data_IF_506667427259
#
_entry.id   IF_506667427259
#
_cell.length_a   1.000
_cell.length_b   1.000
_cell.length_c   1.000
_cell.angle_alpha   90.00
_cell.angle_beta   90.00
_cell.angle_gamma   90.00
#
_symmetry.space_group_name_H-M   'P 1'
#
loop_
_entity.id
_entity.type
_entity.pdbx_description
1 polymer ?
#
# COMPACT_ATOMS: atom_id res chain seq x y z
N UNK A 1 -2.19 12.15 9.50
CA UNK A 1 -0.87 12.22 8.36
C UNK A 1 -1.22 11.46 7.61
N UNK A 2 -0.99 12.19 5.96
CA UNK A 2 -1.43 11.20 4.84
C UNK A 2 -0.49 10.25 4.02
N UNK A 3 -0.64 9.54 3.55
CA UNK A 3 0.31 8.74 2.59
C UNK A 3 -0.50 8.86 0.86
N UNK A 4 0.57 8.79 0.20
CA UNK A 4 0.23 9.18 -1.60
C UNK A 4 1.10 7.62 -1.76
N UNK A 5 0.08 6.85 -2.75
CA UNK A 5 0.95 5.93 -3.54
C UNK A 5 0.00 6.25 -5.06
N UNK A 6 1.16 5.61 -6.08
CA UNK A 6 0.64 5.39 -7.54
C UNK A 6 0.28 3.91 -8.46
N UNK A 7 -0.33 3.63 -8.25
CA UNK A 7 -1.17 2.45 -8.77
C UNK A 7 -1.24 2.75 -11.19
N UNK A 8 -0.08 1.96 -11.48
CA UNK A 8 0.12 1.90 -12.88
C UNK A 8 -0.61 1.00 -13.83
N UNK A 9 -0.48 0.82 -14.70
CA UNK A 9 -0.77 -0.38 -15.92
C UNK A 9 -2.71 -0.04 -16.34
N UNK A 10 -3.11 1.15 -16.15
CA UNK A 10 -4.74 1.37 -16.25
C UNK A 10 -4.69 1.64 -17.49
N UNK A 11 -3.78 0.74 -18.81
CA UNK A 11 -3.77 0.89 -20.50
C UNK A 11 -5.25 0.39 -20.69
N UNK A 12 -6.22 1.60 -20.86
CA UNK A 12 -7.53 0.73 -21.52
C UNK A 12 -7.79 1.67 -22.45
N UNK A 13 -8.88 1.11 -23.40
CA UNK A 13 -9.18 1.69 -24.98
C UNK A 13 -9.98 2.95 -24.69
N UNK A 14 -10.56 3.09 -23.76
CA UNK A 14 -11.44 4.18 -23.64
C UNK A 14 -11.26 5.05 -22.65
N UNK A 15 -9.76 5.28 -22.05
CA UNK A 15 -9.13 6.68 -21.46
C UNK A 15 -7.83 6.44 -22.08
N UNK A 16 -7.19 8.18 -21.86
CA UNK A 16 -5.81 8.21 -21.90
C UNK A 16 -5.22 8.43 -20.17
N UNK A 17 -6.05 8.00 -19.52
CA UNK A 17 -5.37 8.06 -18.15
C UNK A 17 -4.60 6.73 -17.88
N UNK A 18 -3.50 6.87 -17.61
CA UNK A 18 -2.73 4.92 -17.11
C UNK A 18 -2.74 5.15 -16.05
N UNK A 19 -2.40 6.08 -14.60
CA UNK A 19 -2.05 5.98 -13.87
C UNK A 19 -3.26 6.71 -12.42
N UNK A 20 -3.23 6.23 -11.33
CA UNK A 20 -4.57 5.93 -10.36
C UNK A 20 -3.22 6.47 -9.10
N UNK A 21 -3.52 7.89 -8.85
CA UNK A 21 -2.74 8.34 -7.66
C UNK A 21 -4.05 8.13 -6.77
N UNK A 22 -3.42 7.37 -5.64
CA UNK A 22 -4.25 7.35 -4.35
C UNK A 22 -3.65 8.11 -2.64
N UNK A 23 -4.45 9.22 -2.63
CA UNK A 23 -4.08 9.66 -1.12
C UNK A 23 -4.78 8.99 -0.14
N UNK A 24 -4.04 8.68 1.33
CA UNK A 24 -5.31 8.30 1.87
C UNK A 24 -4.85 8.38 3.64
N UNK A 25 -5.72 9.37 4.29
CA UNK A 25 -5.59 9.76 5.45
C UNK A 25 -5.89 8.44 6.09
N UNK A 26 -4.44 8.25 7.25
CA UNK A 26 -4.26 7.12 8.24
C UNK A 26 -4.76 7.28 9.39
N UNK A 27 -5.87 8.14 9.46
CA UNK A 27 -6.61 8.16 10.91
C UNK A 27 -7.88 8.19 10.67
N UNK A 28 -8.73 8.01 9.60
CA UNK A 28 -10.41 7.79 9.10
C UNK A 28 -10.18 7.07 7.94
N UNK A 29 -8.88 6.36 7.40
CA UNK A 29 -8.70 5.57 6.16
C UNK A 29 -9.56 6.28 4.64
N UNK A 30 -10.03 7.46 4.93
CA UNK A 30 -10.75 8.46 3.96
C UNK A 30 -9.47 8.33 2.73
N UNK A 31 -9.71 7.51 1.60
CA UNK A 31 -8.95 7.92 0.10
C UNK A 31 -9.77 8.74 -0.37
N UNK A 32 -8.79 9.80 -1.28
CA UNK A 32 -8.49 10.22 -2.59
C UNK A 32 -8.29 9.84 -3.63
N UNK A 33 -8.66 9.69 -4.86
CA UNK A 33 -8.11 8.66 -6.03
C UNK A 33 -8.47 10.23 -7.28
N UNK A 34 -7.15 10.10 -7.65
CA UNK A 34 -7.28 11.06 -8.76
C UNK A 34 -6.53 10.22 -10.17
N UNK A 35 -7.43 10.00 -10.74
CA UNK A 35 -6.85 8.99 -12.24
C UNK A 35 -5.91 10.24 -12.99
N UNK A 36 -4.57 9.96 -13.75
CA UNK A 36 -3.75 10.81 -14.45
C UNK A 36 -2.89 10.14 -15.50
N UNK A 37 -2.55 11.16 -16.10
CA UNK A 37 -2.03 10.61 -17.41
C UNK A 37 -0.36 10.95 -16.83
N UNK A 38 0.22 11.12 -16.14
CA UNK A 38 1.31 11.14 -15.67
C UNK A 38 1.70 10.96 -14.24
N UNK A 39 2.96 10.65 -14.18
CA UNK A 39 3.76 11.04 -12.43
C UNK A 39 4.67 11.79 -12.56
N UNK A 40 4.15 13.04 -12.52
CA UNK A 40 5.12 14.63 -12.25
C UNK A 40 5.12 15.04 -10.91
N UNK A 41 5.83 15.95 -10.73
CA UNK A 41 5.41 16.18 -9.67
C UNK A 41 5.03 17.20 -9.18
N UNK A 42 4.25 17.81 -10.41
CA UNK A 42 2.78 18.71 -10.79
C UNK A 42 2.38 18.22 -10.48
N UNK A 43 1.63 17.08 -11.19
CA UNK A 43 0.71 15.88 -10.98
C UNK A 43 0.43 15.87 -9.49
N UNK A 44 1.59 15.30 -8.75
CA UNK A 44 1.15 15.47 -7.57
C UNK A 44 0.75 16.93 -6.62
N UNK A 45 1.36 17.43 -7.29
CA UNK A 45 1.11 18.96 -6.54
C UNK A 45 -0.50 19.11 -6.73
N UNK A 46 -0.71 19.07 -7.92
CA UNK A 46 -2.45 19.46 -7.84
C UNK A 46 -3.48 18.79 -7.47
N UNK A 47 -2.67 17.30 -7.59
CA UNK A 47 -3.69 16.46 -6.28
C UNK A 47 -4.09 17.03 -5.13
N UNK A 48 -2.29 17.02 -4.37
CA UNK A 48 -2.63 17.53 -3.10
C UNK A 48 -3.45 18.65 -2.73
N UNK A 49 -2.97 19.92 -3.92
CA UNK A 49 -3.66 21.17 -3.60
C UNK A 49 -5.05 20.85 -3.24
N UNK A 50 -5.67 20.07 -4.12
CA UNK A 50 -7.31 19.77 -4.29
C UNK A 50 -7.96 18.99 -2.49
N UNK A 51 -6.69 18.38 -2.14
CA UNK A 51 -6.81 18.08 -0.69
C UNK A 51 -6.86 18.76 0.23
N UNK A 52 -5.44 19.85 0.18
CA UNK A 52 -5.30 20.79 1.40
C UNK A 52 -6.56 21.91 1.17
N UNK A 53 -7.35 22.17 0.54
CA UNK A 53 -8.95 23.27 0.56
C UNK A 53 -9.53 22.71 1.41
N UNK A 54 -9.19 20.77 1.83
CA UNK A 54 -10.48 20.18 2.27
C UNK A 54 -10.17 20.09 3.58
N UNK A 55 -8.58 20.11 4.08
CA UNK A 55 -7.85 19.53 5.24
C UNK A 55 -6.70 19.80 4.82
N UNK A 56 -5.79 20.37 5.62
CA UNK A 56 -4.10 20.61 5.09
C UNK A 56 -3.37 19.53 6.48
N UNK A 57 -2.87 17.98 5.96
CA UNK A 57 -2.18 17.17 6.91
C UNK A 57 -0.62 17.98 7.18
N UNK A 58 -0.17 17.34 9.11
CA UNK A 58 0.84 17.71 9.18
C UNK A 58 1.88 17.15 9.06
N UNK A 59 1.86 15.77 8.02
CA UNK A 59 3.00 15.27 7.67
C UNK A 59 1.88 14.18 6.58
N UNK A 60 3.03 14.12 5.49
CA UNK A 60 2.89 12.67 3.82
C UNK A 60 3.98 12.28 4.13
N UNK A 61 3.68 11.80 3.69
CA UNK A 61 4.08 9.95 3.57
C UNK A 61 4.31 9.57 2.20
N UNK A 62 5.45 9.55 1.80
CA UNK A 62 5.37 9.30 -0.02
C UNK A 62 6.54 7.96 -0.20
N UNK A 63 6.69 7.79 -1.40
CA UNK A 63 7.87 6.46 -1.66
C UNK A 63 9.13 7.65 -2.50
N UNK A 64 10.38 6.83 -2.48
CA UNK A 64 10.98 7.93 -2.62
C UNK A 64 11.58 8.37 -4.26
N UNK A 65 10.13 8.08 -5.04
CA UNK A 65 10.35 8.34 -6.58
C UNK A 65 10.84 10.01 -6.85
N UNK A 66 11.29 10.20 -7.71
CA UNK A 66 11.91 11.29 -8.21
C UNK A 66 11.50 12.67 -7.97
N UNK A 67 9.98 11.75 -8.78
CA UNK A 67 8.97 13.50 -8.53
C UNK A 67 8.99 14.19 -7.12
N UNK A 68 8.65 13.29 -5.58
CA UNK A 68 8.23 13.46 -4.90
C UNK A 68 10.14 13.67 -4.11
N UNK A 69 11.12 14.25 -4.75
CA UNK A 69 12.33 14.53 -4.31
C UNK A 69 12.83 15.60 -4.96
N UNK A 70 11.72 16.04 -5.64
CA UNK A 70 11.96 17.56 -6.58
C UNK A 70 11.97 18.52 -5.63
N UNK A 71 13.38 19.36 -5.80
CA UNK A 71 13.42 20.80 -5.37
C UNK A 71 11.75 21.57 -5.23
N UNK A 72 10.97 21.72 -6.68
CA UNK A 72 9.34 22.03 -6.59
C UNK A 72 8.80 21.35 -5.47
N UNK A 73 8.80 20.18 -5.60
CA UNK A 73 7.85 19.24 -4.72
C UNK A 73 8.21 19.60 -2.90
N UNK A 74 9.62 19.95 -2.88
CA UNK A 74 9.91 19.99 -1.55
C UNK A 74 9.55 21.89 -1.10
N UNK A 75 9.69 22.75 -1.77
CA UNK A 75 9.16 23.81 -1.85
C UNK A 75 7.86 24.13 -0.93
N UNK A 76 6.81 23.16 -2.38
CA UNK A 76 5.38 22.87 -1.81
C UNK A 76 5.00 22.84 -0.50
N UNK A 77 5.61 21.52 -0.22
CA UNK A 77 5.27 20.90 1.37
C UNK A 77 5.40 22.18 1.81
N UNK A 78 7.09 22.49 1.99
CA UNK A 78 7.41 23.71 2.98
C UNK A 78 6.49 24.96 3.32
N UNK A 79 6.02 25.37 1.99
CA UNK A 79 4.70 26.22 1.87
C UNK A 79 3.55 26.44 3.25
N UNK A 80 3.32 24.64 3.11
CA UNK A 80 2.20 24.27 3.72
C UNK A 80 2.47 24.16 5.01
N UNK A 81 4.11 24.09 5.31
CA UNK A 81 4.51 24.03 6.98
C UNK A 81 4.35 22.12 7.26
N UNK A 82 4.27 21.42 5.95
CA UNK A 82 3.95 19.68 5.95
C UNK A 82 5.47 19.23 5.99
N UNK A 83 5.50 17.92 6.59
CA UNK A 83 6.63 17.33 7.15
C UNK A 83 6.55 16.11 6.08
N UNK A 84 7.35 15.78 5.19
CA UNK A 84 7.54 14.94 4.47
C UNK A 84 8.02 13.35 5.22
N UNK A 85 7.86 12.44 4.85
CA UNK A 85 8.33 11.29 5.32
C UNK A 85 8.48 10.40 4.33
N UNK A 86 9.62 9.61 3.62
CA UNK A 86 9.80 8.59 2.57
C UNK A 86 9.49 7.40 3.36
N UNK A 87 9.18 6.73 2.48
CA UNK A 87 8.99 5.45 2.69
C UNK A 87 10.48 4.63 2.70
N UNK A 88 11.12 3.81 3.80
CA UNK A 88 12.24 2.66 3.15
C UNK A 88 11.82 1.99 2.49
N UNK A 89 12.20 1.29 2.01
CA UNK A 89 11.85 0.08 1.08
C UNK A 89 11.95 -1.28 1.91
N UNK A 90 11.76 -0.93 3.47
CA UNK A 90 12.10 -1.55 4.69
C UNK A 90 11.14 -1.41 5.95
N UNK A 91 10.17 -0.56 5.72
CA UNK A 91 8.59 -0.32 6.27
C UNK A 91 7.70 -1.22 5.85
N UNK A 92 7.32 -2.41 5.95
CA UNK A 92 6.25 -3.48 6.05
C UNK A 92 4.83 -2.67 6.79
N UNK A 93 5.07 -2.13 7.73
CA UNK A 93 3.89 -1.88 8.35
C UNK A 93 3.14 -0.45 7.96
N UNK A 94 4.23 0.57 7.55
CA UNK A 94 3.65 2.10 6.90
C UNK A 94 3.26 1.67 5.36
N UNK A 95 3.57 0.34 4.55
CA UNK A 95 3.50 0.55 3.38
C UNK A 95 1.80 -0.51 3.34
N UNK A 96 1.73 -1.32 4.17
CA UNK A 96 0.56 -2.52 4.47
C UNK A 96 -0.77 -2.17 4.06
N UNK A 97 -0.46 -0.92 5.17
CA UNK A 97 -2.01 -0.10 5.35
C UNK A 97 -2.33 0.90 3.66
N UNK A 98 -1.19 1.28 2.96
CA UNK A 98 -1.71 1.70 1.69
C UNK A 98 -1.60 0.99 0.58
N UNK A 99 -0.92 -0.26 0.54
CA UNK A 99 -1.57 -1.82 -0.10
C UNK A 99 -2.37 -2.28 0.02
N UNK A 100 -3.05 -2.54 1.18
CA UNK A 100 -3.67 -3.28 1.57
C UNK A 100 -5.49 -2.32 0.96
N UNK A 101 -5.47 -1.14 0.52
CA UNK A 101 -6.19 0.13 0.16
C UNK A 101 -6.31 0.34 -0.79
N UNK A 102 -5.03 0.62 -1.30
CA UNK A 102 -5.26 0.10 -2.87
C UNK A 102 -5.09 -0.79 -3.58
N UNK A 103 -5.37 -2.44 -2.87
CA UNK A 103 -5.73 -3.74 -3.48
C UNK A 103 -7.33 -3.78 -3.67
N UNK A 104 -7.67 -3.38 -2.58
CA UNK A 104 -9.50 -3.16 -2.13
C UNK A 104 -9.73 -2.42 -3.49
N UNK A 105 -9.53 -0.98 -3.47
CA UNK A 105 -9.88 0.17 -4.68
C UNK A 105 -9.48 -0.84 -6.32
N UNK A 106 -8.34 -1.38 -6.32
CA UNK A 106 -8.15 -1.54 -7.94
C UNK A 106 -8.76 -2.97 -7.82
N UNK A 107 -9.20 -3.65 -6.88
CA UNK A 107 -10.18 -5.02 -7.20
C UNK A 107 -11.33 -4.53 -7.35
N UNK A 108 -11.95 -3.58 -6.87
CA UNK A 108 -13.36 -3.24 -6.81
C UNK A 108 -13.79 -2.55 -8.38
N UNK A 109 -12.92 -1.79 -8.21
CA UNK A 109 -12.59 -1.16 -9.69
C UNK A 109 -12.43 -2.71 -11.23
N UNK A 110 -11.66 -2.91 -11.24
CA UNK A 110 -11.23 -4.63 -12.09
C UNK A 110 -12.74 -5.29 -11.69
N UNK A 111 -13.75 -5.18 -10.86
CA UNK A 111 -14.91 -5.79 -10.92
C UNK A 111 -15.69 -5.13 -12.03
N UNK A 112 -16.08 -3.99 -11.71
CA UNK A 112 -16.72 -2.69 -12.44
C UNK A 112 -16.50 -2.29 -13.67
N UNK A 113 -15.07 -2.58 -13.98
CA UNK A 113 -14.46 -2.75 -15.17
C UNK A 113 -15.12 -3.88 -16.08
N UNK A 114 -15.15 -5.19 -15.33
CA UNK A 114 -15.37 -6.18 -16.45
C UNK A 114 -16.75 -6.32 -16.47
N UNK A 115 -17.67 -5.90 -15.92
CA UNK A 115 -18.90 -6.07 -15.57
C UNK A 115 -19.81 -4.62 -16.45
N UNK A 116 -18.50 -3.87 -17.38
CA UNK A 116 -19.30 -2.99 -17.86
C UNK A 116 -18.43 -2.33 -18.67
N UNK A 117 -18.13 -2.52 -20.25
CA UNK A 117 -17.32 -2.71 -21.47
C UNK A 117 -17.68 -1.07 -22.02
N UNK A 118 -18.59 -0.46 -21.62
CA UNK A 118 -18.72 1.35 -22.52
C UNK A 118 -18.38 2.25 -21.11
N UNK A 119 -18.17 1.76 -20.08
CA UNK A 119 -18.20 3.38 -18.89
C UNK A 119 -16.27 3.40 -18.91
N UNK A 120 -15.76 4.59 -19.05
CA UNK A 120 -14.24 5.16 -18.82
C UNK A 120 -14.41 4.44 -17.35
N UNK A 121 -13.43 3.91 -16.94
CA UNK A 121 -12.77 3.17 -15.60
C UNK A 121 -12.51 4.29 -15.15
N UNK A 122 -12.21 5.58 -15.32
CA UNK A 122 -12.44 7.01 -14.73
C UNK A 122 -13.37 7.48 -13.77
N UNK A 123 -14.46 7.02 -14.39
CA UNK A 123 -16.23 7.66 -14.17
C UNK A 123 -16.41 6.34 -12.99
N UNK A 124 -16.28 5.23 -13.65
CA UNK A 124 -16.26 4.03 -12.58
C UNK A 124 -15.32 3.85 -11.07
N UNK A 125 -14.71 4.65 -11.17
CA UNK A 125 -13.51 4.93 -9.96
C UNK A 125 -14.22 5.81 -9.11
N UNK A 126 -14.49 7.16 -9.94
CA UNK A 126 -15.45 7.85 -8.50
C UNK A 126 -16.36 7.02 -7.76
N UNK A 127 -17.29 6.21 -8.85
CA UNK A 127 -18.27 4.89 -7.72
C UNK A 127 -17.53 3.90 -7.33
N UNK A 128 -16.44 3.55 -7.22
CA UNK A 128 -15.75 2.58 -6.31
C UNK A 128 -14.78 3.88 -5.30
N UNK A 129 -14.73 5.05 -5.25
CA UNK A 129 -14.23 5.78 -3.95
C UNK A 129 -15.13 6.10 -2.95
N UNK A 130 -16.31 6.30 -4.38
CA UNK A 130 -17.52 6.98 -3.15
C UNK A 130 -18.15 5.90 -1.98
N UNK A 131 -17.96 4.17 -2.91
CA UNK A 131 -18.94 3.27 -2.34
C UNK A 131 -17.68 2.82 -1.45
N UNK A 132 -16.47 2.96 -1.08
CA UNK A 132 -15.21 2.76 -0.45
C UNK A 132 -15.23 3.58 0.53
N UNK A 133 -15.70 5.10 0.43
CA UNK A 133 -15.47 6.11 1.89
C UNK A 133 -16.47 5.59 2.56
N UNK A 134 -17.91 5.59 1.80
CA UNK A 134 -19.26 5.29 2.83
C UNK A 134 -19.34 3.65 3.01
N UNK A 135 -18.23 2.77 2.76
CA UNK A 135 -18.43 1.94 3.58
C UNK A 135 -17.49 1.69 4.85
N UNK A 136 -18.55 0.84 5.83
CA UNK A 136 -17.65 0.60 7.20
C UNK A 136 -16.34 0.23 6.90
N UNK A 137 -15.15 0.03 7.62
CA UNK A 137 -13.95 -0.61 7.35
C UNK A 137 -13.53 -1.52 8.45
N UNK A 138 -13.28 -2.77 8.67
CA UNK A 138 -13.39 -3.51 9.64
C UNK A 138 -12.38 -3.50 10.58
N UNK A 139 -11.29 -2.82 10.39
CA UNK A 139 -10.30 -2.36 10.98
C UNK A 139 -10.93 -1.08 12.09
N UNK A 140 -12.21 0.52 11.40
CA UNK A 140 -12.00 1.32 12.42
C UNK A 140 -13.26 0.86 12.73
N UNK A 141 -14.42 -0.08 12.15
CA UNK A 141 -15.87 -0.05 12.33
C UNK A 141 -16.94 1.00 11.94
N UNK A 142 -15.89 1.75 11.35
CA UNK A 142 -16.75 3.17 10.35
C UNK A 142 -16.29 3.47 9.20
N UNK A 143 -17.42 3.61 8.50
CA UNK A 143 -17.17 4.41 6.93
C UNK A 143 -15.85 5.67 6.83
N UNK A 144 -14.96 5.49 6.20
CA UNK A 144 -13.99 6.48 6.03
C UNK A 144 -14.78 7.77 5.92
N UNK A 145 -15.69 8.22 5.35
CA UNK A 145 -16.54 9.57 5.33
C UNK A 145 -17.04 10.13 6.33
N UNK A 146 -18.21 9.17 7.34
CA UNK A 146 -18.40 9.34 8.40
C UNK A 146 -17.08 9.74 9.52
N UNK A 147 -15.90 9.48 9.39
CA UNK A 147 -14.37 9.91 10.30
C UNK A 147 -14.30 10.72 10.08
N UNK A 148 -14.33 11.31 8.81
CA UNK A 148 -13.72 12.59 8.00
C UNK A 148 -14.42 13.19 8.67
N UNK A 149 -15.97 13.38 8.36
CA UNK A 149 -16.73 14.79 8.46
C UNK A 149 -17.93 14.49 9.39
N UNK A 150 -18.33 13.28 10.34
CA UNK A 150 -18.85 13.41 11.31
C UNK A 150 -20.18 13.27 10.73
N UNK A 151 -20.78 12.63 9.27
CA UNK A 151 -22.06 12.63 8.46
C UNK A 151 -21.57 11.93 7.56
N UNK A 152 -22.68 10.93 6.64
CA UNK A 152 -22.95 10.33 5.67
C UNK A 152 -23.66 10.76 4.62
N UNK A 153 -23.47 10.67 3.15
CA UNK A 153 -24.25 11.47 2.17
C UNK A 153 -26.01 10.53 2.76
N UNK A 154 -26.70 11.29 2.25
CA UNK A 154 -27.95 11.19 2.26
C UNK A 154 -28.19 9.82 1.45
N UNK A 155 -27.59 9.76 0.04
CA UNK A 155 -27.52 8.82 -0.68
C UNK A 155 -26.85 7.18 -0.78
N UNK A 156 -25.94 7.60 0.84
CA UNK A 156 -25.17 6.28 1.36
C UNK A 156 -25.48 5.26 1.08
N UNK A 157 -25.40 4.20 0.37
CA UNK A 157 -25.67 2.65 0.82
C UNK A 157 -25.32 1.93 2.10
N UNK A 158 -25.22 2.75 3.65
CA UNK A 158 -26.13 1.69 4.45
C UNK A 158 -27.43 1.93 4.66
N UNK A 159 -27.88 1.11 5.77
CA UNK A 159 -29.38 1.33 5.62
C UNK A 159 -29.12 2.63 6.77
N UNK A 160 -30.52 3.10 6.74
CA UNK A 160 -30.74 4.34 7.50
C UNK A 160 -30.55 4.08 9.28
N UNK A 161 -30.69 2.66 9.73
CA UNK A 161 -31.20 2.50 11.09
C UNK A 161 -29.54 2.80 11.52
N UNK A 162 -28.39 1.60 10.56
CA UNK A 162 -27.02 2.00 10.52
C UNK A 162 -26.58 3.44 10.86
N UNK A 163 -26.79 4.40 10.02
CA UNK A 163 -26.85 5.67 9.95
C UNK A 163 -27.59 6.33 11.42
N UNK A 164 -28.00 6.65 11.82
CA UNK A 164 -28.69 6.63 12.91
C UNK A 164 -28.11 6.18 14.31
N UNK A 165 -27.38 5.12 14.21
CA UNK A 165 -26.69 4.41 15.70
C UNK A 165 -25.14 4.79 15.70
N UNK A 166 -24.63 5.77 14.86
CA UNK A 166 -23.30 6.78 14.81
C UNK A 166 -23.35 7.15 15.84
N UNK A 167 -22.09 7.10 16.93
CA UNK A 167 -22.01 8.08 17.58
C UNK A 167 -21.43 9.06 17.47
N UNK A 168 -21.26 10.20 17.94
CA UNK A 168 -20.57 11.75 17.85
C UNK A 168 -19.61 11.51 17.22
N UNK A 169 -18.42 12.17 16.42
CA UNK A 169 -17.73 12.55 15.59
C UNK A 169 -16.23 12.02 16.12
N UNK A 170 -16.31 12.90 17.44
CA UNK A 170 -14.75 12.80 18.10
C UNK A 170 -15.28 11.49 18.98
N UNK A 171 -16.26 10.88 19.47
CA UNK A 171 -16.40 9.27 20.36
C UNK A 171 -16.28 8.32 19.01
N UNK A 172 -16.75 8.52 17.83
CA UNK A 172 -16.12 7.67 16.83
C UNK A 172 -14.80 7.68 16.21
N UNK A 173 -13.94 8.76 16.43
CA UNK A 173 -12.77 8.77 16.34
C UNK A 173 -12.07 8.27 17.03
N UNK A 174 -12.25 8.38 18.52
CA UNK A 174 -11.63 7.42 19.75
C UNK A 174 -11.74 5.88 19.78
N UNK A 175 -12.88 5.41 19.08
CA UNK A 175 -13.31 4.28 19.16
C UNK A 175 -12.29 3.80 18.10
N UNK A 176 -12.62 4.09 16.97
CA UNK A 176 -11.72 3.78 15.50
C UNK A 176 -10.31 3.84 15.90
N UNK A 177 -9.58 4.37 16.66
CA UNK A 177 -8.40 4.18 16.86
C UNK A 177 -7.54 3.45 18.08
N UNK A 178 -8.79 3.34 19.21
CA UNK A 178 -8.65 2.13 19.95
C UNK A 178 -9.16 0.75 18.92
N UNK A 179 -9.89 0.51 18.57
CA UNK A 179 -10.12 -0.56 17.17
C UNK A 179 -8.50 -1.25 16.81
N UNK A 180 -8.16 -0.01 16.23
CA UNK A 180 -7.09 0.29 14.78
C UNK A 180 -5.77 -0.15 16.04
N UNK A 181 -5.88 0.36 16.86
CA UNK A 181 -4.52 -0.07 18.35
C UNK A 181 -4.76 -1.86 18.38
N UNK A 182 -5.78 -1.94 19.05
CA UNK A 182 -6.20 -3.44 19.18
C UNK A 182 -6.11 -4.44 17.87
N UNK A 183 -6.66 -4.13 16.86
CA UNK A 183 -5.96 -4.76 15.62
C UNK A 183 -4.85 -4.83 14.93
N UNK A 184 -3.82 -4.13 15.47
CA UNK A 184 -2.59 -4.29 15.44
C UNK A 184 -1.56 -4.73 16.15
N UNK A 185 -2.23 -4.54 17.81
CA UNK A 185 -1.65 -5.79 18.26
C UNK A 185 -1.78 -7.33 18.61
N UNK A 186 -3.00 -7.85 17.89
CA UNK A 186 -3.38 -8.83 17.55
C UNK A 186 -2.37 -9.62 16.09
N UNK A 187 -2.82 -8.24 15.46
CA UNK A 187 -2.09 -9.05 13.93
C UNK A 187 -0.24 -9.05 14.17
N UNK A 188 0.29 -7.65 15.34
CA UNK A 188 1.54 -8.36 15.32
C UNK A 188 1.74 -9.97 15.99
N UNK A 189 1.11 -10.00 16.98
CA UNK A 189 1.43 -11.32 17.82
C UNK A 189 0.92 -12.63 16.82
N UNK A 190 0.22 -12.63 16.03
CA UNK A 190 0.09 -13.34 15.29
C UNK A 190 1.29 -13.41 14.28
N UNK A 191 2.15 -12.57 13.79
CA UNK A 191 3.09 -12.00 12.78
C UNK A 191 4.28 -12.88 13.78
N UNK A 192 4.36 -12.28 15.12
CA UNK A 192 5.27 -12.84 15.82
C UNK A 192 5.19 -14.49 15.89
N UNK A 193 4.51 -14.89 16.58
CA UNK A 193 3.93 -16.47 16.70
C UNK A 193 4.72 -17.13 15.06
N UNK A 194 4.38 -16.77 14.10
CA UNK A 194 4.79 -17.59 12.64
C UNK A 194 5.99 -16.89 12.18
N UNK A 195 6.50 -15.60 12.63
CA UNK A 195 7.94 -15.41 12.63
C UNK A 195 9.41 -16.69 12.71
N UNK A 196 9.25 -16.85 12.38
CA UNK A 196 10.37 -17.77 12.45
C UNK A 196 11.94 -17.37 11.61
N UNK A 197 12.97 -17.09 12.93
CA UNK A 197 14.12 -16.13 12.59
C UNK A 197 14.87 -16.78 11.79
N UNK A 198 14.83 -17.25 9.87
CA UNK A 198 16.00 -17.95 9.91
C UNK A 198 16.94 -16.90 9.44
N UNK A 199 18.48 -17.36 10.85
CA UNK A 199 19.72 -16.91 11.04
C UNK A 199 20.25 -17.16 10.15
N UNK A 200 20.65 -16.86 8.62
CA UNK A 200 22.05 -17.15 7.94
C UNK A 200 22.82 -16.44 8.11
N UNK A 201 24.01 -17.00 7.51
CA UNK A 201 25.56 -16.97 8.06
C UNK A 201 25.97 -16.69 6.37
N UNK A 202 26.90 -15.16 6.46
CA UNK A 202 28.00 -15.16 5.27
C UNK A 202 28.40 -16.55 4.05
N UNK A 203 27.71 -16.71 3.71
CA UNK A 203 28.22 -17.71 2.87
C UNK A 203 27.20 -19.07 2.42
N UNK A 204 26.12 -19.00 3.46
CA UNK A 204 24.76 -19.48 3.17
C UNK A 204 24.14 -19.37 1.86
N UNK A 205 23.65 -20.69 1.62
CA UNK A 205 23.00 -21.11 -0.12
C UNK A 205 21.26 -20.94 0.62
N UNK A 206 20.94 -19.74 -0.09
CA UNK A 206 19.91 -19.84 0.21
C UNK A 206 18.28 -19.01 -1.18
N UNK A 207 17.24 -20.15 -1.01
CA UNK A 207 16.22 -19.40 -1.75
C UNK A 207 15.68 -18.40 -1.78
N UNK A 208 15.45 -17.64 -3.23
CA UNK A 208 14.28 -16.00 -3.18
C UNK A 208 13.35 -16.20 -3.63
N UNK A 209 12.08 -15.66 -2.65
CA UNK A 209 11.01 -15.78 -3.37
C UNK A 209 10.67 -14.27 -4.05
N UNK A 210 10.41 -15.34 -5.02
CA UNK A 210 9.58 -14.17 -6.19
C UNK A 210 7.96 -13.48 -5.88
N UNK A 211 8.58 -11.78 -6.67
CA UNK A 211 6.98 -11.86 -6.43
C UNK A 211 6.04 -12.13 -7.67
N UNK A 212 5.09 -13.00 -7.06
CA UNK A 212 3.86 -13.51 -8.52
C UNK A 212 2.61 -12.23 -8.22
N UNK A 213 2.88 -12.02 -9.56
CA UNK A 213 1.34 -11.79 -9.90
C UNK A 213 0.35 -12.10 -9.77
N UNK A 214 -0.89 -11.78 -8.94
CA UNK A 214 -1.94 -12.63 -9.32
C UNK A 214 -2.36 -13.70 -10.60
N UNK A 215 -1.91 -13.66 -11.97
CA UNK A 215 -1.70 -14.34 -12.62
C UNK A 215 -0.30 -14.58 -12.93
N UNK A 216 0.48 -14.42 -12.65
CA UNK A 216 1.74 -15.29 -13.09
C UNK A 216 2.15 -16.94 -12.43
N UNK A 217 1.67 -17.25 -12.99
CA UNK A 217 2.50 -18.97 -12.52
C UNK A 217 2.00 -19.67 -11.37
N UNK A 218 0.66 -20.43 -11.61
CA UNK A 218 -0.14 -21.43 -10.98
C UNK A 218 1.08 -22.69 -10.89
N UNK A 219 2.00 -22.51 -12.14
CA UNK A 219 2.80 -23.94 -12.39
C UNK A 219 4.48 -23.29 -12.05
N UNK A 220 5.18 -22.06 -12.17
CA UNK A 220 6.34 -22.12 -11.70
C UNK A 220 6.77 -21.94 -9.88
N UNK A 221 7.95 -22.18 -9.75
CA UNK A 221 8.63 -22.29 -8.53
C UNK A 221 8.29 -20.99 -8.02
N UNK A 222 7.78 -20.47 -6.84
CA UNK A 222 7.95 -19.56 -6.18
C UNK A 222 9.46 -18.67 -5.51
N UNK A 223 10.14 -19.59 -5.88
CA UNK A 223 10.95 -19.47 -5.18
C UNK A 223 12.22 -19.51 -6.30
N UNK A 224 13.18 -18.72 -6.41
CA UNK A 224 14.31 -18.88 -7.01
C UNK A 224 15.50 -18.95 -6.66
N UNK A 225 17.09 -19.19 -7.20
CA UNK A 225 18.51 -19.82 -6.93
C UNK A 225 18.92 -20.99 -6.96
N UNK A 226 19.41 -21.80 -6.72
CA UNK A 226 20.28 -20.85 -4.94
C UNK A 226 21.20 -19.41 -5.15
N UNK A 227 21.34 -18.76 -4.42
CA UNK A 227 21.97 -17.51 -4.04
C UNK A 227 22.65 -17.51 -2.98
N UNK A 228 24.01 -16.96 -2.97
CA UNK A 228 25.21 -17.02 -1.68
C UNK A 228 24.69 -15.77 -0.82
N UNK A 229 25.09 -15.59 0.33
CA UNK A 229 24.89 -14.62 1.73
C UNK A 229 26.18 -14.16 1.35
N UNK A 230 26.22 -12.84 0.51
CA UNK A 230 27.54 -12.23 0.56
C UNK A 230 27.48 -11.43 1.97
N UNK A 231 26.02 -10.74 2.51
CA UNK A 231 26.89 -9.64 3.69
C UNK A 231 25.54 -9.70 4.42
N UNK A 232 25.97 -9.88 5.40
CA UNK A 232 24.91 -9.19 6.73
C UNK A 232 24.66 -7.52 6.97
N UNK A 233 23.69 -7.64 6.87
CA UNK A 233 23.58 -5.91 7.17
C UNK A 233 22.88 -5.63 8.61
N UNK A 234 22.00 -6.36 8.59
CA UNK A 234 21.17 -6.65 10.20
C UNK A 234 20.55 -7.52 10.37
N UNK A 235 19.73 -8.14 11.52
CA UNK A 235 19.12 -9.26 12.00
C UNK A 235 18.09 -9.63 11.00
N UNK A 236 17.54 -8.67 9.83
CA UNK A 236 16.74 -9.10 9.35
C UNK A 236 16.68 -8.91 7.57
N UNK A 237 18.05 -8.25 7.53
CA UNK A 237 18.50 -7.81 6.05
C UNK A 237 20.07 -8.55 5.36
N UNK A 238 19.99 -8.99 4.68
CA UNK A 238 20.86 -9.42 3.65
C UNK A 238 21.38 -9.45 2.32
N UNK A 239 22.45 -8.84 2.18
CA UNK A 239 22.93 -8.86 0.95
C UNK A 239 23.20 -10.50 0.53
N UNK A 240 22.25 -10.48 -0.87
CA UNK A 240 22.97 -11.99 -1.83
C UNK A 240 23.36 -11.55 -3.23
N UNK A 241 23.96 -12.37 -3.63
CA UNK A 241 24.45 -12.35 -5.00
C UNK A 241 23.68 -12.54 -5.66
N UNK A 242 22.53 -11.81 -5.84
CA UNK A 242 21.25 -12.02 -6.60
C UNK A 242 21.26 -10.87 -7.60
N UNK A 243 21.43 -10.94 -9.20
CA UNK A 243 21.18 -9.20 -9.65
C UNK A 243 20.14 -8.46 -9.57
N UNK A 244 20.40 -7.48 -9.44
CA UNK A 244 19.55 -6.02 -9.12
C UNK A 244 18.95 -5.63 -10.30
N UNK A 245 17.74 -5.63 -11.26
CA UNK A 245 17.67 -5.35 -12.55
C UNK A 245 17.04 -3.30 -12.54
N UNK A 246 16.96 -3.52 -11.44
CA UNK A 246 16.63 -2.13 -10.94
C UNK A 246 17.65 -1.39 -10.88
N UNK A 247 18.51 -1.50 -10.18
CA UNK A 247 19.59 -0.54 -9.66
C UNK A 247 21.47 -1.15 -10.71
N UNK A 248 21.00 -1.95 -11.37
CA UNK A 248 22.14 -2.65 -12.20
C UNK A 248 23.12 -3.50 -11.54
N UNK A 249 23.34 -3.47 -10.03
CA UNK A 249 24.28 -4.58 -9.35
C UNK A 249 24.65 -5.87 -9.43
N UNK A 250 25.27 -5.90 -9.02
CA UNK A 250 25.37 -7.30 -8.74
C UNK A 250 24.49 -8.80 -7.85
N UNK A 251 24.38 -7.25 -6.53
CA UNK A 251 24.06 -7.95 -5.67
C UNK A 251 22.50 -7.18 -5.22
N UNK A 252 21.70 -8.10 -4.34
CA UNK A 252 20.38 -7.63 -3.50
C UNK A 252 19.98 -7.67 -2.33
N UNK A 253 19.75 -6.17 -1.92
CA UNK A 253 19.50 -6.41 -0.55
C UNK A 253 18.00 -7.13 -0.34
N UNK A 254 18.49 -8.15 0.68
CA UNK A 254 16.53 -8.74 1.01
C UNK A 254 16.08 -9.08 2.15
N UNK A 255 15.01 -8.94 2.88
CA UNK A 255 14.57 -9.08 4.04
C UNK A 255 14.69 -10.66 4.19
N UNK A 256 14.84 -11.59 5.44
CA UNK A 256 14.89 -12.43 5.64
C UNK A 256 13.57 -13.43 5.83
N UNK A 257 12.39 -12.38 5.70
CA UNK A 257 11.34 -13.43 4.98
C UNK A 257 10.77 -13.80 3.87
N UNK A 258 12.15 -13.25 2.83
CA UNK A 258 11.98 -13.49 1.57
C UNK A 258 13.11 -14.51 1.21
N UNK A 259 13.78 -15.02 1.89
CA UNK A 259 15.00 -15.88 2.03
C UNK A 259 14.23 -17.49 2.88
N UNK A 260 14.63 -18.50 2.27
CA UNK A 260 14.78 -20.07 2.68
C UNK A 260 16.03 -20.84 2.85
N UNK A 261 16.35 -21.40 3.19
CA UNK A 261 17.65 -22.37 2.81
C UNK A 261 17.52 -23.16 2.49
N UNK A 262 18.39 -22.96 0.90
CA UNK A 262 19.13 -24.03 0.52
C UNK A 262 19.09 -25.61 0.99
N UNK A 263 18.64 -26.18 0.39
CA UNK A 263 18.84 -27.87 1.05
C UNK A 263 19.46 -28.45 -0.22
N UNK A 264 20.76 -29.02 -0.41
CA UNK A 264 20.94 -29.99 -1.78
C UNK A 264 20.27 -31.25 -1.42
N UNK A 265 19.93 -31.46 -2.40
CA UNK A 265 19.42 -33.06 -3.03
C UNK A 265 20.34 -34.11 -2.54
N UNK A 266 21.54 -34.01 -2.01
CA UNK A 266 22.82 -34.99 -1.43
C UNK A 266 22.64 -35.16 0.06
N UNK A 267 21.51 -34.47 0.73
CA UNK A 267 20.96 -35.01 2.17
C UNK A 267 19.67 -35.64 2.23
N UNK A 268 18.87 -36.46 1.27
CA UNK A 268 18.09 -36.71 1.06
C UNK A 268 18.36 -38.99 1.09
N UNK A 269 18.83 -39.28 2.05
CA UNK A 269 18.58 -40.69 2.36
C UNK A 269 17.39 -40.61 2.47
N UNK A 270 16.77 -41.33 0.83
CA UNK A 270 15.38 -42.16 1.50
C UNK A 270 15.62 -43.64 2.17
N UNK A 271 15.29 -43.22 3.22
CA UNK A 271 14.81 -44.48 4.18
C UNK A 271 13.05 -45.50 3.41
#
# INVERSE_FOLDING_TARGET
MISLDTVGGFNYHNSQKKYLHIVLDHATRYAWTFPSKSVTSETYTNCLKQIFSIQCPKQLLSDRNAAFTSSKFKKFLKHHNIRQLLTSANRPQCNGKNERVNQTLVAKLRCKVNSTTKTPWTKLLEQVTYEYNNSPHDVTGFPPAYLMFGTLPYDSPLPNQVKLNYPPIQQARQIAVNRTIKHHKVNKQRYDKHYVDAKFKVGDLVLYQNFSYPNSSKLQSPYNGPFKVVRKLSNVTYEIDKPNQYTGKLTDIVHSTRLKPFHSKSNFQLC
#
